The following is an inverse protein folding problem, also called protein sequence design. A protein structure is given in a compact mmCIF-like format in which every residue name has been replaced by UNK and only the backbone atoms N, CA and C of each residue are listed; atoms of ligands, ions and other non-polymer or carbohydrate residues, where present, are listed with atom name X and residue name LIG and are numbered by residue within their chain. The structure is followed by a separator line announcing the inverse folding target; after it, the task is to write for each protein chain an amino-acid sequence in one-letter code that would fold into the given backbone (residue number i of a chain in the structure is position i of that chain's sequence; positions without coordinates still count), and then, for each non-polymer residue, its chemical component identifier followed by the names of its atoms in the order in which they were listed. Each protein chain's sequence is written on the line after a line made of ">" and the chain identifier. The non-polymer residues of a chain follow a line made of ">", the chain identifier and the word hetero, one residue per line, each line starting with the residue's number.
data_IF_425251452273
#
_entry.id   IF_425251452273
#
_cell.length_a   1.000
_cell.length_b   1.000
_cell.length_c   1.000
_cell.angle_alpha   90.00
_cell.angle_beta   90.00
_cell.angle_gamma   90.00
#
_symmetry.space_group_name_H-M   'P 1'
#
loop_
_entity.id
_entity.type
_entity.pdbx_description
1 polymer ?
#
# COMPACT_ATOMS: atom_id res chain seq x y z
N UNK A 1 -1.57 16.02 6.60
CA UNK A 1 -2.25 16.86 7.55
C UNK A 1 -1.41 18.32 7.59
N UNK A 2 -0.08 18.69 7.90
CA UNK A 2 0.75 19.69 8.07
C UNK A 2 0.67 20.62 6.87
N UNK A 3 -0.15 20.28 5.97
CA UNK A 3 -0.27 21.55 4.46
C UNK A 3 -1.88 22.48 4.93
N UNK A 4 -2.91 21.77 5.98
CA UNK A 4 -3.82 22.56 6.12
C UNK A 4 -4.24 22.50 7.77
N UNK A 5 -3.11 22.43 8.65
CA UNK A 5 -3.55 22.04 10.00
C UNK A 5 -2.93 23.84 10.67
N UNK A 6 -3.52 24.50 10.89
CA UNK A 6 -3.42 25.93 11.66
C UNK A 6 -2.64 25.78 13.02
N UNK A 7 -1.88 25.36 13.61
CA UNK A 7 -1.42 25.61 14.65
C UNK A 7 -1.40 26.73 15.46
N UNK A 8 -2.39 27.49 15.90
CA UNK A 8 -3.23 28.63 16.85
C UNK A 8 -3.98 28.02 17.90
N UNK A 9 -4.46 28.57 18.67
CA UNK A 9 -5.19 28.13 19.69
C UNK A 9 -7.00 28.75 19.09
N UNK A 10 -6.55 30.01 18.37
CA UNK A 10 -8.14 30.30 17.79
C UNK A 10 -8.49 29.67 16.45
N UNK A 11 -7.52 29.62 15.77
CA UNK A 11 -7.83 28.87 14.36
C UNK A 11 -7.49 26.79 14.52
N UNK A 12 -7.02 26.86 15.35
CA UNK A 12 -6.94 24.89 15.63
C UNK A 12 -8.55 24.48 14.87
N UNK A 13 -9.38 24.31 15.61
CA UNK A 13 -10.58 23.84 15.45
C UNK A 13 -11.27 23.98 14.27
N UNK A 14 -11.05 25.42 13.64
CA UNK A 14 -11.52 25.48 12.31
C UNK A 14 -10.71 25.18 11.04
N UNK A 15 -9.42 24.97 11.47
CA UNK A 15 -8.80 24.35 10.09
C UNK A 15 -8.48 22.86 10.11
N UNK A 16 -9.45 22.27 11.34
CA UNK A 16 -10.21 20.80 11.78
C UNK A 16 -11.34 20.67 10.82
N UNK A 17 -12.03 21.53 10.47
CA UNK A 17 -13.43 21.19 10.45
C UNK A 17 -12.99 21.84 8.70
N UNK A 18 -12.26 22.28 8.36
CA UNK A 18 -12.03 22.64 7.06
C UNK A 18 -11.76 21.78 6.44
N UNK A 19 -10.41 20.61 7.00
CA UNK A 19 -10.13 19.48 6.40
C UNK A 19 -11.24 18.02 6.59
N UNK A 20 -11.81 18.26 7.44
CA UNK A 20 -13.31 17.57 7.17
C UNK A 20 -14.30 17.67 6.22
N UNK A 21 -14.38 18.98 6.07
CA UNK A 21 -16.00 19.48 5.48
C UNK A 21 -15.76 19.81 4.25
N UNK A 22 -14.42 20.45 3.68
CA UNK A 22 -14.09 20.95 2.42
C UNK A 22 -12.82 20.97 1.50
N UNK A 23 -11.86 20.30 2.33
CA UNK A 23 -10.76 19.94 1.88
C UNK A 23 -11.10 18.36 1.17
N UNK A 24 -10.42 18.20 -0.43
CA UNK A 24 -10.93 17.14 -1.12
C UNK A 24 -10.24 15.57 -0.30
N UNK A 25 -10.80 14.86 -0.23
CA UNK A 25 -10.52 13.44 0.51
C UNK A 25 -10.12 14.36 1.94
N UNK A 26 -10.08 15.29 2.70
CA UNK A 26 -9.29 15.56 3.99
C UNK A 26 -9.96 14.61 5.00
N UNK A 27 -11.30 14.34 4.77
CA UNK A 27 -12.14 13.46 5.63
C UNK A 27 -11.18 12.05 6.36
N UNK A 28 -10.92 11.85 4.75
CA UNK A 28 -10.67 10.29 4.64
C UNK A 28 -8.91 10.33 4.97
N UNK A 29 -8.40 11.17 4.68
CA UNK A 29 -6.94 11.75 5.54
C UNK A 29 -6.57 11.17 6.49
N UNK A 30 -7.73 12.27 7.49
CA UNK A 30 -7.45 12.56 9.18
C UNK A 30 -8.22 10.78 9.75
N UNK A 31 -9.15 10.75 8.78
CA UNK A 31 -9.97 9.51 9.57
C UNK A 31 -8.86 8.19 9.50
N UNK A 32 -7.48 8.14 8.29
CA UNK A 32 -6.53 6.98 8.56
C UNK A 32 -5.74 7.52 9.49
N UNK A 33 -5.74 8.80 9.61
CA UNK A 33 -4.25 9.22 10.40
C UNK A 33 -4.73 8.81 11.90
N UNK A 34 -6.08 9.26 11.92
CA UNK A 34 -6.54 9.11 13.64
C UNK A 34 -7.19 7.83 13.46
N UNK A 35 -7.40 6.83 12.60
CA UNK A 35 -8.27 5.15 12.90
C UNK A 35 -7.28 4.17 12.91
N UNK A 36 -6.17 4.28 12.14
CA UNK A 36 -5.46 3.09 11.87
C UNK A 36 -4.52 2.91 13.06
N UNK A 37 -4.03 3.92 14.18
CA UNK A 37 -3.37 3.55 15.07
C UNK A 37 -3.80 3.82 16.62
N UNK A 38 -5.40 3.86 16.58
CA UNK A 38 -6.35 3.43 17.86
C UNK A 38 -5.78 2.06 18.63
N UNK A 39 -5.35 2.07 20.02
CA UNK A 39 -5.31 0.53 20.64
C UNK A 39 -6.47 -0.48 20.51
N UNK A 40 -6.19 -1.64 19.97
CA UNK A 40 -6.92 -2.75 19.08
C UNK A 40 -7.08 -2.49 18.33
N UNK A 41 -6.33 -1.80 17.18
CA UNK A 41 -6.70 -1.86 15.75
C UNK A 41 -5.59 -1.33 14.77
N UNK A 42 -4.40 -0.98 15.63
CA UNK A 42 -2.62 -1.42 15.15
C UNK A 42 -2.61 -2.69 13.89
N UNK A 43 -3.04 -3.34 14.82
CA UNK A 43 -2.59 -4.56 14.01
C UNK A 43 -3.16 -5.27 12.27
N UNK A 44 -4.57 -4.77 12.48
CA UNK A 44 -5.05 -4.27 11.18
C UNK A 44 -4.66 -3.24 10.55
N UNK A 45 -4.34 -2.14 10.88
CA UNK A 45 -3.50 -1.32 9.96
C UNK A 45 -2.37 -1.83 9.48
N UNK A 46 -1.25 -2.68 10.29
CA UNK A 46 -0.42 -2.95 9.77
C UNK A 46 -0.46 -4.25 8.79
N UNK A 47 -1.11 -4.93 9.20
CA UNK A 47 -1.89 -5.95 7.89
C UNK A 47 -2.43 -5.42 6.70
N UNK A 48 -2.81 -4.20 6.89
CA UNK A 48 -3.80 -3.32 5.52
C UNK A 48 -2.33 -2.61 4.40
N UNK A 49 -0.99 -2.12 5.33
CA UNK A 49 -0.38 -1.76 5.07
C UNK A 49 0.63 -2.73 4.05
N UNK A 50 0.71 -3.82 4.75
CA UNK A 50 1.07 -5.25 4.00
C UNK A 50 0.61 -5.43 2.67
N UNK A 51 -0.81 -5.53 2.90
CA UNK A 51 -1.41 -5.73 1.69
C UNK A 51 -1.44 -4.68 0.51
N UNK A 52 -1.38 -3.30 1.14
CA UNK A 52 -1.10 -2.59 0.07
C UNK A 52 0.24 -2.57 -0.91
N UNK A 53 1.30 -3.24 -0.13
CA UNK A 53 3.11 -3.12 -0.61
C UNK A 53 2.70 -4.55 -2.20
N UNK A 54 1.99 -5.48 -1.00
CA UNK A 54 1.50 -6.81 -1.95
C UNK A 54 0.38 -6.47 -3.00
N UNK A 55 -0.10 -5.36 -3.19
CA UNK A 55 -0.58 -4.83 -4.40
C UNK A 55 -0.12 -4.16 -5.33
N UNK A 56 1.14 -3.72 -4.87
CA UNK A 56 1.98 -2.76 -6.12
C UNK A 56 2.39 -3.68 -6.08
N UNK A 57 2.90 -5.17 -5.55
CA UNK A 57 3.88 -5.87 -6.49
C UNK A 57 3.31 -6.76 -7.38
N UNK A 58 2.16 -7.07 -7.26
CA UNK A 58 1.33 -7.23 -8.50
C UNK A 58 1.01 -6.46 -9.48
N UNK A 59 1.63 -5.13 -9.16
CA UNK A 59 1.73 -4.29 -10.56
C UNK A 59 3.07 -4.49 -11.03
N UNK A 60 3.83 -4.28 -10.47
CA UNK A 60 5.44 -4.42 -10.98
C UNK A 60 5.89 -6.24 -11.43
N UNK A 61 5.52 -6.99 -11.03
CA UNK A 61 5.34 -8.42 -11.31
C UNK A 61 4.89 -8.50 -12.70
N UNK A 62 3.20 -8.58 -12.51
CA UNK A 62 2.43 -8.24 -13.80
C UNK A 62 2.48 -7.56 -15.04
N UNK A 63 3.35 -6.40 -14.82
CA UNK A 63 3.64 -5.66 -15.63
C UNK A 63 4.64 -6.29 -16.47
N UNK A 64 5.70 -7.31 -15.94
CA UNK A 64 6.67 -7.50 -16.73
C UNK A 64 6.20 -8.62 -17.64
N UNK A 65 5.20 -9.51 -17.91
CA UNK A 65 5.05 -10.84 -18.20
C UNK A 65 5.13 -10.43 -19.84
N UNK A 66 4.41 -9.44 -20.60
CA UNK A 66 4.31 -9.68 -22.02
C UNK A 66 5.77 -9.40 -22.37
N UNK A 67 7.04 -8.85 -21.40
CA UNK A 67 8.15 -9.14 -21.78
C UNK A 67 8.50 -8.28 -23.25
N UNK A 68 7.54 -6.74 -23.39
CA UNK A 68 8.20 -5.91 -24.36
C UNK A 68 9.39 -5.35 -23.86
N UNK A 69 9.72 -4.56 -24.51
CA UNK A 69 10.99 -3.38 -24.71
C UNK A 69 10.36 -2.38 -22.48
N UNK A 70 9.47 -1.72 -23.00
CA UNK A 70 8.81 -1.01 -21.66
C UNK A 70 9.07 -1.78 -20.26
N UNK A 71 8.49 -3.41 -20.59
CA UNK A 71 8.27 -4.10 -19.16
C UNK A 71 10.03 -4.96 -19.06
N UNK A 72 11.12 -4.65 -19.63
CA UNK A 72 11.94 -5.62 -20.03
C UNK A 72 13.40 -4.23 -18.86
N UNK A 73 12.74 -3.20 -19.72
CA UNK A 73 13.92 -2.00 -18.85
C UNK A 73 13.71 -1.95 -17.85
N UNK A 74 11.93 -1.74 -17.24
CA UNK A 74 11.63 -1.65 -15.52
C UNK A 74 11.51 -2.08 -14.85
N UNK A 75 11.57 -3.69 -15.18
CA UNK A 75 12.71 -4.79 -14.40
C UNK A 75 13.87 -4.27 -14.04
N UNK A 76 15.06 -4.25 -15.34
CA UNK A 76 16.10 -3.84 -15.02
C UNK A 76 16.26 -2.88 -14.08
N UNK A 77 15.44 -1.60 -14.27
CA UNK A 77 15.82 -0.36 -13.39
C UNK A 77 15.48 -0.94 -11.72
N UNK A 78 14.03 -1.40 -11.82
CA UNK A 78 13.32 -1.86 -10.58
C UNK A 78 14.58 -2.86 -9.65
N UNK A 79 14.88 -3.98 -10.17
CA UNK A 79 15.97 -4.80 -9.39
C UNK A 79 17.32 -4.15 -9.35
N UNK A 80 17.38 -2.62 -9.44
CA UNK A 80 18.94 -1.81 -9.26
C UNK A 80 19.86 -2.44 -10.05
N UNK A 81 19.96 -3.21 -10.92
CA UNK A 81 21.58 -4.02 -11.34
C UNK A 81 22.21 -2.92 -12.27
N UNK A 82 23.46 -2.36 -11.86
CA UNK A 82 24.26 -1.80 -12.56
C UNK A 82 24.78 -2.59 -13.83
N UNK A 83 24.59 -2.23 -15.16
CA UNK A 83 24.83 -3.18 -16.68
C UNK A 83 26.59 -3.96 -16.04
N UNK A 84 27.46 -3.24 -15.05
CA UNK A 84 29.22 -3.76 -15.43
C UNK A 84 28.99 -4.74 -13.93
N UNK A 85 27.83 -5.47 -13.17
CA UNK A 85 28.10 -6.81 -12.62
C UNK A 85 27.65 -7.63 -12.89
N UNK A 86 26.71 -7.81 -13.84
CA UNK A 86 25.33 -8.98 -14.37
C UNK A 86 25.80 -10.07 -14.70
N UNK A 87 25.30 -11.31 -14.24
CA UNK A 87 24.69 -12.26 -15.08
C UNK A 87 23.31 -11.73 -15.34
N UNK A 88 23.21 -11.56 -16.39
CA UNK A 88 21.90 -11.50 -17.26
C UNK A 88 20.37 -11.65 -16.34
N UNK A 89 19.77 -10.79 -16.79
CA UNK A 89 18.14 -9.89 -16.31
C UNK A 89 17.76 -11.49 -17.85
N UNK A 90 17.10 -12.36 -17.78
CA UNK A 90 16.78 -12.66 -18.91
C UNK A 90 15.61 -14.11 -18.83
N UNK A 91 15.71 -15.09 -19.11
CA UNK A 91 15.05 -15.94 -19.03
C UNK A 91 14.43 -16.68 -17.19
N UNK A 92 15.45 -16.70 -16.65
CA UNK A 92 15.49 -17.40 -15.50
C UNK A 92 14.47 -16.17 -14.27
N UNK A 93 14.91 -14.84 -14.89
CA UNK A 93 13.98 -13.79 -13.96
C UNK A 93 12.52 -13.76 -14.06
N UNK A 94 12.16 -14.04 -15.63
CA UNK A 94 10.99 -14.17 -16.05
C UNK A 94 10.08 -14.96 -15.33
N UNK A 95 10.56 -16.39 -15.83
CA UNK A 95 9.97 -17.78 -14.88
C UNK A 95 9.86 -17.28 -13.43
N UNK A 96 10.83 -16.69 -12.46
CA UNK A 96 10.51 -16.10 -10.96
C UNK A 96 9.74 -15.41 -10.90
N UNK A 97 9.28 -14.28 -11.96
CA UNK A 97 8.29 -13.44 -12.05
C UNK A 97 7.13 -13.84 -12.25
N UNK A 98 7.03 -14.78 -13.27
CA UNK A 98 5.56 -15.49 -13.24
C UNK A 98 5.77 -16.23 -12.41
N UNK A 99 5.94 -17.13 -11.78
CA UNK A 99 5.79 -17.93 -10.42
C UNK A 99 5.37 -17.19 -9.19
N UNK A 100 6.01 -16.21 -9.11
CA UNK A 100 5.38 -15.70 -8.12
C UNK A 100 4.50 -14.25 -8.51
N UNK A 101 3.72 -13.69 -9.40
CA UNK A 101 2.79 -13.18 -9.35
C UNK A 101 1.38 -14.48 -9.49
N UNK A 102 1.65 -15.63 -9.98
CA UNK A 102 0.81 -16.48 -10.06
C UNK A 102 0.42 -17.29 -9.48
N UNK A 103 1.41 -17.85 -8.33
CA UNK A 103 1.02 -18.43 -7.12
C UNK A 103 1.96 -17.76 -6.03
N UNK A 104 3.03 -17.21 -5.77
CA UNK A 104 3.60 -16.33 -4.81
C UNK A 104 2.54 -15.45 -4.16
N UNK A 105 2.29 -14.33 -4.78
CA UNK A 105 1.82 -13.27 -4.27
C UNK A 105 0.00 -13.51 -4.27
N UNK A 106 -0.53 -14.26 -4.91
CA UNK A 106 -2.04 -15.02 -4.87
C UNK A 106 -2.28 -15.43 -3.34
N UNK A 107 -1.38 -16.36 -3.14
CA UNK A 107 -1.45 -16.93 -2.16
C UNK A 107 -0.81 -16.27 -0.66
N UNK A 108 0.16 -15.21 -0.86
CA UNK A 108 0.42 -14.36 0.50
C UNK A 108 -0.68 -13.34 0.45
N UNK A 109 -1.41 -12.70 -0.77
CA UNK A 109 -2.70 -11.74 -0.45
C UNK A 109 -3.71 -12.54 -0.06
N UNK A 110 -3.80 -13.82 -0.32
CA UNK A 110 -5.24 -14.20 1.03
C UNK A 110 -4.77 -14.61 2.12
N UNK A 111 -3.55 -15.17 2.33
CA UNK A 111 -3.53 -15.49 3.76
C UNK A 111 -3.37 -13.97 4.52
N UNK A 112 -3.07 -12.74 3.89
CA UNK A 112 -3.18 -11.96 4.94
C UNK A 112 -4.47 -11.07 5.06
N UNK A 113 -5.30 -11.19 3.70
CA UNK A 113 -6.83 -10.97 3.35
C UNK A 113 -7.56 -11.48 4.30
N UNK A 114 -7.63 -13.22 4.40
CA UNK A 114 -8.04 -14.15 5.74
C UNK A 114 -7.78 -13.62 7.05
N UNK A 115 -6.89 -12.72 7.48
CA UNK A 115 -6.31 -12.25 8.65
C UNK A 115 -6.92 -11.30 9.05
N UNK A 116 -7.06 -10.27 8.07
CA UNK A 116 -7.30 -8.91 7.93
C UNK A 116 -8.76 -8.47 7.98
N UNK A 117 -9.72 -9.37 7.28
CA UNK A 117 -11.42 -9.68 7.68
C UNK A 117 -11.61 -9.83 9.03
N UNK A 118 -11.34 -11.32 9.76
CA UNK A 118 -11.92 -11.46 10.94
C UNK A 118 -11.13 -11.04 11.78
N UNK A 119 -10.20 -9.98 11.84
CA UNK A 119 -9.92 -8.86 12.80
C UNK A 119 -10.82 -7.86 12.55
N UNK A 120 -11.25 -7.22 11.45
CA UNK A 120 -11.79 -6.22 11.44
C UNK A 120 -13.64 -6.24 12.32
N UNK A 121 -13.89 -7.95 11.59
CA UNK A 121 -14.96 -8.33 12.06
C UNK A 121 -15.41 -8.32 13.87
N UNK A 122 -14.10 -8.74 14.67
CA UNK A 122 -13.92 -8.97 15.73
C UNK A 122 -14.16 -7.75 16.61
N UNK A 123 -13.16 -6.61 15.72
CA UNK A 123 -13.00 -5.37 16.74
C UNK A 123 -14.04 -4.10 16.52
N UNK A 124 -15.05 -4.22 15.37
CA UNK A 124 -16.01 -3.88 14.91
C UNK A 124 -15.61 -2.06 14.31
N UNK A 125 -16.57 -1.68 13.51
CA UNK A 125 -15.96 -0.64 12.98
C UNK A 125 -16.21 0.72 13.80
N UNK A 126 -15.30 1.36 13.81
CA UNK A 126 -14.76 2.50 14.12
C UNK A 126 -16.19 3.34 14.40
N UNK A 127 -16.41 3.80 15.59
CA UNK A 127 -17.56 4.65 15.59
C UNK A 127 -17.53 6.05 14.96
N UNK A 128 -18.53 6.75 14.71
CA UNK A 128 -18.58 7.88 13.90
C UNK A 128 -17.94 9.41 14.40
N UNK A 129 -17.38 10.19 13.86
CA UNK A 129 -16.64 11.54 14.20
C UNK A 129 -17.32 12.15 14.89
#
# INVERSE_FOLDING_TARGET
>A
MTFYYRPTVTEAFASVQYIMTEANFGWLIRSVHRCGFKKARELTWVIGVVLAVLTTSFGVTGYSLPWDQIGYWEVKIVIGVPDAILTSVGQSTLTRFYSLHTFGLPLLTAIFMLMHFPMICKQGISGPL
#
